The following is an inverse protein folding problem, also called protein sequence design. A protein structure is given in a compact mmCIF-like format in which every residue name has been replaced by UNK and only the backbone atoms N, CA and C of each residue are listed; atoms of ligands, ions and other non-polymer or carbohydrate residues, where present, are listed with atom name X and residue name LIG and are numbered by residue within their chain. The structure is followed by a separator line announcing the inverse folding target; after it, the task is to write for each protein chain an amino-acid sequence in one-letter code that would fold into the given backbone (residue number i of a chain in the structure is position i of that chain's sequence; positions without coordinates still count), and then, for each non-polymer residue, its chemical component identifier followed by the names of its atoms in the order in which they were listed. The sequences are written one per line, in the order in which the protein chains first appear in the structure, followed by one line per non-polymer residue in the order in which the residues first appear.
data_IF_381285123185
#
_entry.id   IF_381285123185
#
_cell.length_a   1.000
_cell.length_b   1.000
_cell.length_c   1.000
_cell.angle_alpha   90.00
_cell.angle_beta   90.00
_cell.angle_gamma   90.00
#
_symmetry.space_group_name_H-M   'P 1'
#
loop_
_entity.id
_entity.type
_entity.pdbx_description
1 polymer ?
#
# COMPACT_ATOMS: atom_id res chain seq x y z
N UNK A 1 -42.00 7.89 -12.58
CA UNK A 1 -42.24 9.41 -11.83
C UNK A 1 -41.24 10.27 -11.70
N UNK A 2 -39.99 9.93 -11.01
CA UNK A 2 -38.77 10.37 -11.08
C UNK A 2 -37.66 10.58 -11.70
N UNK A 3 -37.61 9.64 -12.57
CA UNK A 3 -36.79 9.90 -13.50
C UNK A 3 -37.38 11.14 -14.63
N UNK A 4 -38.36 11.28 -14.93
CA UNK A 4 -38.70 12.01 -16.01
C UNK A 4 -38.75 13.77 -15.22
N UNK A 5 -38.94 13.55 -13.61
CA UNK A 5 -38.92 15.36 -13.77
C UNK A 5 -37.12 15.60 -13.07
N UNK A 6 -36.71 14.37 -12.57
CA UNK A 6 -34.99 14.82 -12.78
C UNK A 6 -34.63 15.38 -14.20
N UNK A 7 -34.99 14.74 -15.20
CA UNK A 7 -34.59 15.03 -17.07
C UNK A 7 -35.16 16.26 -16.71
N UNK A 8 -36.19 16.85 -16.84
CA UNK A 8 -36.86 17.89 -16.85
C UNK A 8 -35.67 19.42 -16.23
N UNK A 9 -35.56 18.77 -15.04
CA UNK A 9 -34.91 19.46 -14.21
C UNK A 9 -33.19 20.13 -14.43
N UNK A 10 -33.06 18.96 -14.84
CA UNK A 10 -31.34 19.16 -15.57
C UNK A 10 -31.14 19.80 -17.24
N UNK A 11 -32.43 19.85 -17.73
CA UNK A 11 -32.78 20.56 -19.00
C UNK A 11 -32.94 22.01 -18.79
N UNK A 12 -33.93 22.02 -17.75
CA UNK A 12 -34.41 23.63 -16.96
C UNK A 12 -32.84 24.17 -16.38
N UNK A 13 -32.03 23.43 -15.73
CA UNK A 13 -30.42 23.98 -15.33
C UNK A 13 -29.58 24.30 -16.12
N UNK A 14 -29.43 23.73 -17.59
CA UNK A 14 -28.80 23.89 -18.42
C UNK A 14 -28.92 24.84 -19.49
N UNK A 15 -30.33 24.85 -20.06
CA UNK A 15 -30.95 25.48 -20.64
C UNK A 15 -30.70 27.42 -19.78
N UNK A 16 -31.22 27.74 -18.57
CA UNK A 16 -31.12 29.00 -17.83
C UNK A 16 -29.19 29.27 -17.57
N UNK A 17 -28.55 28.08 -17.22
CA UNK A 17 -27.19 28.45 -17.01
C UNK A 17 -26.48 28.84 -18.25
N UNK A 18 -26.86 28.52 -19.12
CA UNK A 18 -26.01 28.97 -20.90
C UNK A 18 -26.49 29.98 -21.11
N UNK A 19 -27.42 30.92 -20.49
CA UNK A 19 -26.92 32.45 -20.58
C UNK A 19 -26.30 33.23 -19.69
N UNK A 20 -25.79 32.84 -18.65
CA UNK A 20 -25.12 33.27 -17.87
C UNK A 20 -23.79 32.57 -17.90
N UNK A 21 -22.18 32.83 -18.37
CA UNK A 21 -21.00 32.13 -18.34
C UNK A 21 -20.23 31.31 -16.99
N UNK A 22 -20.81 32.00 -15.95
CA UNK A 22 -19.67 32.45 -14.54
C UNK A 22 -21.05 30.52 -14.15
N UNK A 23 -22.54 30.77 -14.58
CA UNK A 23 -23.73 29.91 -13.64
C UNK A 23 -22.98 28.58 -14.22
N UNK A 24 -22.68 28.48 -15.73
CA UNK A 24 -22.55 27.39 -16.84
C UNK A 24 -21.43 26.75 -15.88
N UNK A 25 -20.44 27.74 -15.94
CA UNK A 25 -18.92 26.98 -15.54
C UNK A 25 -19.01 26.35 -14.35
N UNK A 26 -19.77 26.76 -13.07
CA UNK A 26 -20.11 25.72 -12.34
C UNK A 26 -20.84 24.81 -12.33
N UNK A 27 -21.91 24.86 -13.11
CA UNK A 27 -23.02 23.69 -13.85
C UNK A 27 -22.04 22.57 -14.18
N UNK A 28 -20.84 22.96 -14.89
CA UNK A 28 -20.02 21.48 -15.81
C UNK A 28 -18.87 21.61 -14.92
N UNK A 29 -18.43 22.25 -13.90
CA UNK A 29 -16.68 21.97 -13.20
C UNK A 29 -17.06 21.60 -12.18
N UNK A 30 -17.86 21.37 -11.24
CA UNK A 30 -18.57 21.17 -10.26
C UNK A 30 -18.25 19.25 -10.30
N UNK A 31 -19.61 19.12 -11.14
CA UNK A 31 -19.75 17.41 -11.49
C UNK A 31 -18.41 16.89 -12.04
N UNK A 32 -17.56 17.78 -12.74
CA UNK A 32 -16.66 17.24 -13.27
C UNK A 32 -15.39 17.01 -12.22
N UNK A 33 -15.04 18.00 -11.73
CA UNK A 33 -14.06 17.90 -10.14
C UNK A 33 -14.87 16.89 -9.47
N UNK A 34 -16.27 16.33 -9.19
CA UNK A 34 -16.32 15.18 -8.42
C UNK A 34 -16.38 13.73 -9.37
N UNK A 35 -16.12 13.77 -10.78
CA UNK A 35 -15.88 12.39 -11.43
C UNK A 35 -14.75 12.20 -11.19
N UNK A 36 -13.86 13.98 -11.60
CA UNK A 36 -12.56 13.55 -11.82
C UNK A 36 -11.81 12.57 -10.25
N UNK A 37 -12.56 13.38 -9.72
CA UNK A 37 -11.96 12.77 -7.94
C UNK A 37 -12.18 11.75 -7.35
N UNK A 38 -13.64 11.13 -8.04
CA UNK A 38 -13.43 9.91 -8.31
C UNK A 38 -13.04 8.39 -9.08
N UNK A 39 -12.33 8.98 -10.37
CA UNK A 39 -11.76 8.54 -11.07
C UNK A 39 -10.40 8.12 -10.08
N UNK A 40 -9.83 9.63 -10.12
CA UNK A 40 -8.26 9.52 -9.86
C UNK A 40 -8.61 8.64 -8.12
N UNK A 41 -9.69 8.15 -7.06
CA UNK A 41 -9.53 7.21 -5.66
C UNK A 41 -9.48 6.32 -6.54
N UNK A 42 -10.06 5.42 -7.48
CA UNK A 42 -10.82 4.71 -8.31
C UNK A 42 -9.03 3.93 -8.47
N UNK A 43 -8.40 4.59 -9.25
CA UNK A 43 -6.97 4.52 -9.63
C UNK A 43 -6.22 4.64 -8.69
N UNK A 44 -6.06 5.25 -7.82
CA UNK A 44 -5.51 5.05 -6.82
C UNK A 44 -5.80 3.84 -5.55
N UNK A 45 -6.67 4.05 -5.37
CA UNK A 45 -6.95 2.88 -4.07
C UNK A 45 -7.18 1.11 -4.53
N UNK A 46 -7.79 1.32 -6.24
CA UNK A 46 -7.97 -0.62 -6.53
C UNK A 46 -6.59 -1.04 -6.80
N UNK A 47 -5.18 0.07 -7.10
CA UNK A 47 -3.88 -0.70 -7.06
C UNK A 47 -2.45 -0.37 -6.00
N UNK A 48 -3.35 -0.41 -4.85
CA UNK A 48 -2.04 0.06 -3.44
C UNK A 48 -0.59 -1.36 -3.69
N UNK A 49 -1.39 -2.39 -4.08
CA UNK A 49 -0.49 -3.60 -3.19
C UNK A 49 0.33 -4.11 -4.88
N UNK A 50 -0.09 -3.30 -6.00
CA UNK A 50 1.14 -3.44 -6.86
C UNK A 50 2.27 -2.42 -6.71
N UNK A 51 1.59 -1.28 -6.34
CA UNK A 51 2.88 -0.44 -5.84
C UNK A 51 3.66 -0.81 -4.61
N UNK A 52 2.70 -1.33 -3.79
CA UNK A 52 3.95 -2.04 -2.45
C UNK A 52 5.03 -3.02 -3.26
N UNK A 53 4.72 -3.70 -4.25
CA UNK A 53 6.08 -4.49 -5.33
C UNK A 53 7.06 -3.91 -5.25
N UNK A 54 6.84 -2.64 -5.62
CA UNK A 54 8.48 -1.93 -6.30
C UNK A 54 9.08 -1.09 -4.93
N UNK A 55 8.24 -1.38 -3.88
CA UNK A 55 9.07 -0.81 -2.21
C UNK A 55 9.75 -1.56 -1.47
N UNK A 56 11.23 -1.37 -2.01
CA UNK A 56 12.48 -2.02 -1.51
C UNK A 56 12.47 -1.92 0.14
N UNK A 57 12.00 -3.13 0.76
CA UNK A 57 11.96 -3.57 2.03
C UNK A 57 13.50 -4.62 3.12
N UNK A 58 13.74 -3.80 3.60
CA UNK A 58 15.22 -4.67 4.13
C UNK A 58 14.65 -5.34 5.06
N UNK A 59 15.15 -6.57 4.94
CA UNK A 59 14.80 -8.04 6.17
C UNK A 59 15.96 -7.94 6.87
N UNK A 60 16.06 -8.79 8.07
CA UNK A 60 17.52 -8.61 8.76
C UNK A 60 17.10 -9.26 9.79
N UNK A 61 17.84 -10.74 9.70
CA UNK A 61 17.35 -11.38 10.81
C UNK A 61 18.61 -11.94 11.45
N UNK A 62 18.04 -11.80 12.63
CA UNK A 62 19.17 -11.55 14.04
C UNK A 62 19.22 -13.03 14.65
N UNK A 63 17.86 -14.10 13.98
CA UNK A 63 17.88 -15.08 14.95
C UNK A 63 18.81 -16.05 15.23
N UNK A 64 18.98 -16.51 16.30
CA UNK A 64 20.05 -17.60 16.64
C UNK A 64 19.34 -18.94 16.68
N UNK A 65 18.43 -18.93 16.34
CA UNK A 65 17.83 -20.64 16.33
C UNK A 65 17.31 -21.10 17.78
N UNK A 66 16.76 -22.16 17.99
CA UNK A 66 16.11 -22.73 19.19
C UNK A 66 16.70 -24.29 19.16
N UNK A 67 16.87 -25.15 20.08
CA UNK A 67 16.44 -26.57 20.42
C UNK A 67 15.18 -26.79 20.36
N UNK A 68 14.80 -27.83 19.83
CA UNK A 68 13.35 -28.66 19.37
C UNK A 68 13.88 -29.98 18.91
N UNK A 69 13.45 -30.76 20.09
CA UNK A 69 13.56 -32.24 19.93
C UNK A 69 14.74 -32.93 20.10
N UNK A 70 16.08 -31.75 20.81
CA UNK A 70 17.05 -32.12 20.19
C UNK A 70 17.70 -31.57 19.09
N UNK A 71 16.99 -30.98 18.31
CA UNK A 71 17.61 -30.80 16.68
C UNK A 71 17.78 -29.00 17.05
N UNK A 72 18.93 -28.53 15.82
CA UNK A 72 18.55 -27.01 15.99
C UNK A 72 17.90 -26.78 15.12
N UNK A 73 17.06 -25.18 15.11
CA UNK A 73 16.13 -25.12 14.02
C UNK A 73 16.32 -23.86 14.05
N UNK A 74 16.10 -22.61 13.11
CA UNK A 74 15.78 -21.28 13.40
C UNK A 74 14.82 -21.03 11.93
N UNK A 75 13.74 -20.93 13.21
CA UNK A 75 12.63 -20.43 12.33
C UNK A 75 12.37 -18.70 11.65
N UNK A 76 13.38 -18.16 11.90
CA UNK A 76 14.14 -16.57 11.30
C UNK A 76 14.37 -17.12 10.22
N UNK A 77 15.64 -18.07 9.62
CA UNK A 77 15.84 -18.50 8.56
C UNK A 77 15.00 -19.02 7.50
N UNK A 78 13.96 -19.52 8.25
CA UNK A 78 12.60 -19.83 7.62
C UNK A 78 11.72 -19.44 7.00
N UNK A 79 11.53 -18.43 7.85
CA UNK A 79 11.40 -17.04 7.64
C UNK A 79 11.27 -15.75 6.71
N UNK A 80 12.72 -15.73 6.48
CA UNK A 80 13.20 -15.04 5.41
C UNK A 80 12.99 -15.51 4.36
N UNK A 81 13.42 -16.78 3.89
CA UNK A 81 13.51 -17.66 2.61
C UNK A 81 12.50 -17.63 2.27
N UNK A 82 10.88 -17.97 2.77
CA UNK A 82 9.65 -17.89 2.56
C UNK A 82 9.17 -16.23 2.11
N UNK A 83 9.65 -15.36 2.59
CA UNK A 83 9.19 -14.35 2.32
C UNK A 83 9.94 -13.46 1.10
N UNK A 84 11.06 -13.79 0.86
CA UNK A 84 11.86 -13.77 -0.19
C UNK A 84 11.59 -14.44 -1.26
N UNK A 85 10.97 -15.41 -1.33
CA UNK A 85 10.36 -16.10 -2.58
C UNK A 85 9.02 -15.74 -2.90
N UNK A 86 8.15 -14.85 -1.49
CA UNK A 86 6.73 -14.09 -2.11
C UNK A 86 6.92 -13.19 -2.73
N UNK A 87 5.99 -13.13 -3.84
CA UNK A 87 5.50 -12.14 -4.60
C UNK A 87 4.86 -10.67 -4.11
N UNK A 88 4.94 -10.28 -2.44
CA UNK A 88 4.47 -9.57 -1.62
C UNK A 88 5.15 -8.21 -1.59
N UNK A 89 6.18 -8.01 -1.90
CA UNK A 89 6.93 -7.04 -1.44
C UNK A 89 8.81 -7.01 -2.33
N UNK A 90 9.28 -5.94 -2.23
CA UNK A 90 10.85 -6.08 -3.03
C UNK A 90 11.67 -6.40 -1.62
N UNK A 91 11.70 -7.71 -0.93
CA UNK A 91 12.54 -7.62 0.16
C UNK A 91 14.21 -8.02 -0.07
N UNK A 92 14.86 -7.03 0.22
CA UNK A 92 16.07 -7.58 0.57
C UNK A 92 16.76 -7.72 1.81
N UNK A 93 17.20 -8.58 1.60
CA UNK A 93 18.22 -9.32 2.59
C UNK A 93 19.64 -8.18 3.06
N UNK A 94 19.64 -8.07 4.34
CA UNK A 94 20.46 -6.47 4.82
C UNK A 94 21.50 -6.78 6.05
N UNK A 95 22.78 -6.31 6.33
CA UNK A 95 23.26 -6.25 7.40
C UNK A 95 22.75 -5.46 8.78
N UNK A 96 22.48 -6.08 9.59
CA UNK A 96 21.89 -5.52 10.96
C UNK A 96 22.73 -3.93 11.23
N UNK A 97 24.01 -3.94 10.78
CA UNK A 97 24.92 -2.81 10.95
C UNK A 97 24.89 -2.03 10.01
N UNK A 98 24.15 -2.38 8.72
CA UNK A 98 23.98 -1.35 7.78
C UNK A 98 22.75 -0.70 7.29
N UNK A 99 21.27 -1.40 8.26
CA UNK A 99 20.03 -1.07 8.49
C UNK A 99 19.73 0.70 8.53
N UNK A 100 20.36 0.61 9.34
CA UNK A 100 20.21 2.52 9.34
C UNK A 100 20.54 3.41 8.28
N UNK A 101 21.72 2.72 8.05
CA UNK A 101 22.63 3.93 6.83
C UNK A 101 21.73 3.84 5.59
N UNK A 102 21.01 2.36 5.25
CA UNK A 102 20.04 2.14 4.51
C UNK A 102 19.05 2.81 4.52
N UNK A 103 18.29 3.16 5.64
CA UNK A 103 16.85 4.04 5.85
C UNK A 103 17.40 4.88 5.83
N UNK A 104 18.28 6.28 6.06
CA UNK A 104 18.97 7.37 6.38
C UNK A 104 19.08 7.74 4.98
N UNK A 105 19.74 7.12 3.87
CA UNK A 105 19.91 6.80 2.63
C UNK A 105 18.77 6.85 1.42
N UNK A 106 17.47 6.54 2.07
CA UNK A 106 16.32 6.17 1.45
C UNK A 106 16.99 4.80 0.52
N UNK A 107 17.46 4.10 0.60
CA UNK A 107 17.61 2.71 -0.17
C UNK A 107 16.95 1.74 0.15
N UNK A 108 16.30 1.86 1.05
CA UNK A 108 15.03 1.18 2.01
C UNK A 108 13.90 1.90 2.82
N UNK A 109 12.78 1.64 2.26
CA UNK A 109 11.51 2.56 3.35
C UNK A 109 11.57 1.90 4.51
N UNK A 110 11.95 0.54 4.67
CA UNK A 110 11.22 0.37 6.21
C UNK A 110 12.09 -0.67 6.29
N UNK A 111 12.41 -1.12 7.58
CA UNK A 111 13.22 -2.54 7.49
C UNK A 111 12.35 -3.74 8.30
N UNK A 112 12.04 -5.06 8.52
CA UNK A 112 11.69 -5.55 9.43
C UNK A 112 12.97 -6.49 9.98
N UNK A 113 13.07 -6.62 11.37
CA UNK A 113 13.84 -7.21 11.83
C UNK A 113 13.13 -7.92 12.59
N UNK A 114 13.64 -9.34 12.40
CA UNK A 114 13.86 -10.74 13.48
C UNK A 114 14.32 -10.37 14.37
N UNK A 115 14.17 -10.78 15.70
CA UNK A 115 14.82 -10.46 16.72
C UNK A 115 15.60 -11.68 17.46
N UNK A 116 16.64 -11.54 18.28
CA UNK A 116 17.58 -13.18 18.20
C UNK A 116 17.05 -14.26 19.06
N UNK A 117 15.97 -14.00 19.58
CA UNK A 117 15.14 -14.81 20.62
C UNK A 117 14.24 -15.43 19.52
N UNK A 118 13.76 -14.78 18.26
CA UNK A 118 12.54 -15.46 17.41
C UNK A 118 12.34 -16.85 17.91
N UNK A 119 13.35 -17.87 17.11
CA UNK A 119 13.24 -19.04 17.48
C UNK A 119 12.85 -19.73 18.98
N UNK A 120 13.07 -19.18 19.73
CA UNK A 120 12.57 -19.43 21.07
C UNK A 120 11.46 -19.29 21.60
N UNK A 121 11.10 -18.19 21.36
CA UNK A 121 9.97 -17.89 21.74
C UNK A 121 8.81 -18.40 21.01
N UNK A 122 9.39 -19.14 19.76
CA UNK A 122 7.89 -19.36 18.52
C UNK A 122 7.82 -21.14 19.38
N UNK A 123 8.94 -21.84 19.79
CA UNK A 123 8.98 -23.30 20.14
C UNK A 123 8.93 -22.94 21.36
N UNK A 124 8.55 -22.13 22.33
CA UNK A 124 8.29 -22.35 23.78
C UNK A 124 6.96 -22.11 24.15
N UNK A 125 6.38 -22.16 22.81
CA UNK A 125 4.51 -22.27 23.39
C UNK A 125 3.86 -23.20 23.00
#
# INVERSE_FOLDING_TARGET
MALKTFGKVLRDAFSTARRKPLTYIGLVAVPLIVALFGLLYVNVFMNPYEKMKELPVAVVNLDKGALVDGESKNYGEELVTSILESDSALWTPEDPNLVEEGLENSDYYLAVVIPSDFSERITAG
#
